data_IF_391256625310
#
_entry.id   IF_391256625310
#
_cell.length_a   1.000
_cell.length_b   1.000
_cell.length_c   1.000
_cell.angle_alpha   90.00
_cell.angle_beta   90.00
_cell.angle_gamma   90.00
#
_symmetry.space_group_name_H-M   'P 1'
#
loop_
_entity.id
_entity.type
_entity.pdbx_description
1 polymer ?
#
# COMPACT_ATOMS: atom_id res chain seq x y z
N UNK A 1 -14.44 0.79 -17.31
CA UNK A 1 -14.41 1.23 -16.56
C UNK A 1 -16.24 0.75 -15.95
N UNK A 2 -16.33 0.03 -15.03
CA UNK A 2 -17.60 -0.82 -14.94
C UNK A 2 -17.99 -0.42 -13.56
N UNK A 3 -19.44 0.16 -13.31
CA UNK A 3 -19.79 0.39 -11.98
C UNK A 3 -21.39 0.08 -12.15
N UNK A 4 -21.70 -0.61 -10.86
CA UNK A 4 -23.11 -1.31 -10.56
C UNK A 4 -23.87 -0.36 -10.08
N UNK A 5 -25.10 -0.20 -10.28
CA UNK A 5 -25.78 0.62 -9.48
C UNK A 5 -27.23 -0.57 -9.10
N UNK A 6 -27.54 -0.39 -7.92
CA UNK A 6 -28.39 -1.22 -7.37
C UNK A 6 -29.76 -0.73 -6.63
N UNK A 7 -29.97 0.74 -7.63
CA UNK A 7 -31.22 1.62 -7.26
C UNK A 7 -31.70 0.67 -8.27
N UNK A 8 -33.51 1.16 -8.01
CA UNK A 8 -34.21 0.75 -9.32
C UNK A 8 -34.27 1.77 -10.14
N UNK A 9 -34.09 1.48 -11.43
CA UNK A 9 -34.47 2.44 -12.71
C UNK A 9 -33.20 3.53 -12.55
N UNK A 10 -32.39 3.22 -11.95
CA UNK A 10 -31.42 3.66 -12.10
C UNK A 10 -29.87 3.92 -13.64
N UNK A 11 -31.00 3.22 -14.90
CA UNK A 11 -30.43 3.19 -16.10
C UNK A 11 -30.11 4.71 -16.55
N UNK A 12 -30.82 5.59 -16.36
CA UNK A 12 -30.31 6.93 -16.83
C UNK A 12 -30.06 8.02 -15.70
N UNK A 13 -29.63 7.67 -14.96
CA UNK A 13 -29.17 8.24 -13.95
C UNK A 13 -27.74 9.18 -14.28
N UNK A 14 -26.81 8.69 -15.52
CA UNK A 14 -26.19 9.35 -16.06
C UNK A 14 -26.36 10.79 -16.30
N UNK A 15 -27.41 10.64 -16.94
CA UNK A 15 -27.92 11.84 -17.12
C UNK A 15 -28.44 12.77 -16.77
N UNK A 16 -29.38 12.61 -15.89
CA UNK A 16 -29.70 13.73 -14.70
C UNK A 16 -28.82 14.23 -13.58
N UNK A 17 -27.21 13.20 -13.65
CA UNK A 17 -26.34 13.97 -12.76
C UNK A 17 -25.40 14.32 -13.78
N UNK A 18 -25.56 15.13 -14.81
CA UNK A 18 -25.02 15.56 -15.89
C UNK A 18 -23.55 14.53 -15.98
N UNK A 19 -23.44 13.38 -16.06
CA UNK A 19 -22.16 12.86 -16.67
C UNK A 19 -22.27 12.11 -18.02
N UNK A 20 -21.24 12.27 -18.80
CA UNK A 20 -20.99 11.95 -19.96
C UNK A 20 -22.21 9.90 -20.25
N UNK A 21 -22.56 10.27 -21.08
CA UNK A 21 -23.21 8.77 -21.74
C UNK A 21 -22.46 7.34 -21.55
N UNK A 22 -22.91 6.42 -20.94
CA UNK A 22 -22.31 5.08 -21.07
C UNK A 22 -21.84 4.60 -22.29
N UNK A 23 -21.22 3.89 -22.38
CA UNK A 23 -21.00 3.48 -23.95
C UNK A 23 -22.05 1.61 -23.29
N UNK A 24 -22.31 1.65 -22.84
CA UNK A 24 -23.42 0.24 -22.64
C UNK A 24 -23.99 0.31 -21.24
N UNK A 25 -25.33 0.52 -21.00
CA UNK A 25 -26.45 -0.02 -19.58
C UNK A 25 -26.80 -1.19 -19.97
N UNK A 26 -26.34 -2.41 -18.77
CA UNK A 26 -26.79 -3.87 -18.62
C UNK A 26 -27.79 -3.46 -17.60
N UNK A 27 -29.30 -3.48 -17.92
CA UNK A 27 -30.39 -3.66 -16.63
C UNK A 27 -30.82 -4.76 -16.27
N UNK A 28 -31.12 -5.13 -14.72
CA UNK A 28 -31.96 -6.15 -14.98
C UNK A 28 -33.83 -6.02 -15.08
N UNK A 29 -34.73 -6.45 -15.69
CA UNK A 29 -36.04 -6.01 -16.07
C UNK A 29 -36.92 -6.18 -14.80
N UNK A 30 -36.67 -7.13 -13.96
CA UNK A 30 -37.28 -7.22 -13.14
C UNK A 30 -37.05 -6.13 -11.66
N UNK A 31 -35.90 -6.10 -10.93
CA UNK A 31 -35.68 -5.10 -10.48
C UNK A 31 -34.88 -3.50 -11.24
N UNK A 32 -34.87 -3.32 -11.97
CA UNK A 32 -34.01 -1.68 -12.23
C UNK A 32 -32.88 -1.89 -12.40
N UNK A 33 -31.92 -2.85 -11.56
CA UNK A 33 -30.82 -2.72 -11.47
C UNK A 33 -29.32 -2.80 -12.35
N UNK A 34 -28.92 -2.16 -12.26
CA UNK A 34 -28.18 -1.62 -14.29
C UNK A 34 -26.75 -1.39 -13.52
N UNK A 35 -25.81 -2.08 -14.61
CA UNK A 35 -24.36 -1.97 -15.13
C UNK A 35 -24.14 -0.83 -16.11
N UNK A 36 -23.43 0.20 -15.53
CA UNK A 36 -22.90 1.01 -16.84
C UNK A 36 -21.39 0.58 -17.03
N UNK A 37 -21.16 0.75 -18.51
CA UNK A 37 -20.06 -0.16 -18.90
C UNK A 37 -19.69 1.29 -19.77
N UNK A 38 -18.42 2.34 -19.20
CA UNK A 38 -17.19 3.11 -20.11
C UNK A 38 -16.39 2.50 -20.46
N UNK A 39 -16.10 2.49 -21.96
CA UNK A 39 -15.05 1.85 -22.70
C UNK A 39 -13.85 3.25 -22.67
N UNK A 40 -12.79 2.83 -21.80
CA UNK A 40 -11.64 3.95 -22.25
C UNK A 40 -10.75 3.69 -23.59
N UNK A 41 -10.54 4.83 -24.28
CA UNK A 41 -9.68 4.53 -25.09
C UNK A 41 -8.62 4.57 -25.34
N UNK A 42 -7.90 4.07 -23.88
CA UNK A 42 -6.42 3.69 -23.45
C UNK A 42 -6.43 2.81 -22.52
N UNK A 43 -6.48 1.54 -22.68
CA UNK A 43 -6.44 0.30 -21.53
C UNK A 43 -5.70 0.62 -20.24
N UNK A 44 -6.08 0.17 -19.22
CA UNK A 44 -5.13 0.60 -17.99
C UNK A 44 -4.82 -0.94 -17.89
N UNK A 45 -3.57 -1.43 -17.50
CA UNK A 45 -2.83 -2.43 -17.13
C UNK A 45 -3.09 -2.69 -15.56
N UNK A 46 -3.89 -3.56 -15.01
CA UNK A 46 -4.48 -3.52 -13.88
C UNK A 46 -2.98 -5.03 -13.03
N UNK A 47 -2.04 -5.08 -13.72
CA UNK A 47 -0.84 -6.03 -12.76
C UNK A 47 -0.24 -5.68 -11.91
N UNK A 48 0.67 -6.30 -11.31
CA UNK A 48 1.56 -6.23 -10.26
C UNK A 48 2.73 -5.02 -10.76
N UNK A 49 2.98 -5.15 -12.00
CA UNK A 49 4.17 -4.32 -12.55
C UNK A 49 3.67 -3.21 -13.32
N UNK A 50 2.61 -3.04 -13.11
CA UNK A 50 1.92 -1.94 -13.89
C UNK A 50 2.04 -0.51 -13.34
N UNK A 51 2.10 0.44 -14.28
CA UNK A 51 2.45 2.02 -13.71
C UNK A 51 1.72 2.47 -12.53
N UNK A 52 2.19 3.15 -11.50
CA UNK A 52 0.91 3.15 -9.99
C UNK A 52 0.22 4.55 -11.00
N UNK A 53 1.36 5.46 -11.54
CA UNK A 53 0.31 6.88 -11.58
C UNK A 53 -0.87 6.67 -12.36
N UNK A 54 -1.34 5.92 -14.15
CA UNK A 54 -2.17 5.82 -14.47
C UNK A 54 -3.45 5.36 -13.68
N UNK A 55 -2.54 4.13 -13.33
CA UNK A 55 -3.77 3.24 -12.06
C UNK A 55 -4.61 4.01 -10.79
N UNK A 56 -3.62 4.84 -10.45
CA UNK A 56 -4.06 6.31 -8.95
C UNK A 56 -4.96 7.10 -9.90
N UNK A 57 -4.70 7.77 -11.10
CA UNK A 57 -5.29 8.46 -11.86
C UNK A 57 -7.10 7.84 -12.32
N UNK A 58 -7.05 6.61 -12.72
CA UNK A 58 -8.05 6.37 -12.88
C UNK A 58 -9.16 5.76 -11.54
N UNK A 59 -8.15 5.14 -10.77
CA UNK A 59 -9.14 4.92 -9.55
C UNK A 59 -9.90 6.32 -8.67
N UNK A 60 -9.07 7.33 -8.78
CA UNK A 60 -9.77 8.69 -8.40
C UNK A 60 -11.04 8.97 -9.32
N UNK A 61 -10.73 8.96 -10.27
CA UNK A 61 -11.89 9.04 -10.96
C UNK A 61 -13.39 8.40 -11.04
N UNK A 62 -12.57 7.09 -11.11
CA UNK A 62 -13.80 5.58 -10.82
C UNK A 62 -14.41 5.94 -9.28
N UNK A 63 -13.65 6.47 -8.54
CA UNK A 63 -14.14 6.77 -7.15
C UNK A 63 -15.24 7.95 -7.07
N UNK A 64 -15.02 8.92 -7.82
CA UNK A 64 -16.09 9.88 -7.91
C UNK A 64 -17.18 10.28 -8.77
N UNK A 65 -17.19 8.98 -9.64
CA UNK A 65 -18.22 8.33 -10.42
C UNK A 65 -19.13 7.63 -9.50
N UNK A 66 -18.30 6.60 -8.24
CA UNK A 66 -18.94 5.85 -7.90
C UNK A 66 -19.91 6.91 -6.64
N UNK A 67 -19.36 7.58 -6.40
CA UNK A 67 -19.80 8.83 -5.32
C UNK A 67 -20.86 9.58 -6.08
N UNK A 68 -20.57 10.32 -7.08
CA UNK A 68 -21.58 11.14 -7.89
C UNK A 68 -22.82 10.17 -8.24
N UNK A 69 -22.84 8.69 -8.67
CA UNK A 69 -24.07 7.88 -8.74
C UNK A 69 -24.19 7.29 -8.04
N UNK A 70 -24.11 7.44 -6.60
CA UNK A 70 -24.28 6.37 -5.50
C UNK A 70 -24.10 5.10 -5.48
N UNK A 71 -23.09 4.46 -6.86
CA UNK A 71 -23.27 2.62 -7.36
C UNK A 71 -22.43 2.24 -5.92
N UNK A 72 -22.23 0.79 -6.13
CA UNK A 72 -21.89 0.28 -5.30
C UNK A 72 -20.12 0.58 -4.84
N UNK A 73 -19.59 0.94 -3.86
CA UNK A 73 -18.43 1.49 -3.58
C UNK A 73 -17.69 -0.26 -3.74
N UNK A 74 -18.26 -1.12 -3.35
CA UNK A 74 -17.84 -2.66 -3.10
C UNK A 74 -17.38 -3.24 -4.15
N UNK A 75 -17.82 -3.24 -4.95
CA UNK A 75 -17.65 -3.82 -7.06
C UNK A 75 -16.52 -3.63 -6.91
N UNK A 76 -16.26 -4.79 -7.23
CA UNK A 76 -14.66 -5.26 -7.55
C UNK A 76 -14.31 -5.42 -9.13
N UNK A 77 -15.39 -5.48 -9.75
CA UNK A 77 -15.35 -4.90 -11.57
C UNK A 77 -15.22 -6.78 -11.80
N UNK A 78 -15.63 -7.99 -11.41
CA UNK A 78 -15.06 -8.76 -11.72
C UNK A 78 -16.06 -9.87 -12.87
N UNK A 79 -17.26 -9.46 -11.70
CA UNK A 79 -18.54 -10.08 -13.03
C UNK A 79 -19.46 -9.12 -13.18
N UNK A 80 -19.63 -8.58 -14.65
CA UNK A 80 -20.64 -7.83 -14.96
C UNK A 80 -21.54 -8.44 -15.45
N UNK A 81 -22.94 -7.96 -15.81
CA UNK A 81 -24.26 -8.87 -16.36
C UNK A 81 -23.79 -8.84 -18.05
N UNK A 82 -23.97 -9.99 -18.42
CA UNK A 82 -23.55 -9.87 -20.09
C UNK A 82 -24.28 -8.85 -21.22
N UNK A 83 -24.07 -8.34 -21.47
CA UNK A 83 -24.92 -7.64 -23.01
C UNK A 83 -25.30 -8.18 -23.85
N UNK A 84 -25.22 -9.33 -24.09
CA UNK A 84 -25.74 -10.21 -25.14
C UNK A 84 -26.17 -11.29 -25.26
N UNK A 85 -26.89 -11.35 -23.45
CA UNK A 85 -28.33 -11.95 -23.20
C UNK A 85 -29.35 -11.60 -23.25
N UNK A 86 -30.13 -11.80 -23.78
CA UNK A 86 -31.75 -11.75 -23.70
C UNK A 86 -32.64 -11.22 -22.38
N UNK A 87 -31.91 -12.13 -21.24
CA UNK A 87 -32.49 -12.00 -19.70
C UNK A 87 -32.31 -10.56 -19.59
N UNK A 88 -31.48 -9.75 -19.83
CA UNK A 88 -31.23 -8.29 -19.52
C UNK A 88 -31.51 -7.22 -20.62
N UNK A 89 -31.86 -6.10 -20.21
CA UNK A 89 -32.05 -5.27 -21.16
C UNK A 89 -30.81 -4.64 -21.12
N UNK A 90 -30.43 -4.17 -22.66
CA UNK A 90 -29.30 -3.48 -22.99
C UNK A 90 -29.34 -2.28 -23.92
N UNK A 91 -28.85 -1.42 -23.37
CA UNK A 91 -28.59 0.12 -23.99
C UNK A 91 -27.31 0.25 -24.95
N UNK A 92 -27.41 0.52 -25.62
CA UNK A 92 -25.93 1.30 -26.54
C UNK A 92 -26.08 2.43 -26.82
N UNK A 93 -25.20 3.10 -26.41
CA UNK A 93 -25.14 4.90 -26.86
C UNK A 93 -24.85 5.20 -27.97
N UNK A 94 -23.90 4.17 -28.46
CA UNK A 94 -23.04 4.36 -29.79
C UNK A 94 -22.33 5.62 -29.98
N UNK A 95 -21.43 6.13 -28.63
CA UNK A 95 -20.67 7.46 -28.33
C UNK A 95 -19.55 6.76 -28.37
N UNK A 96 -18.35 7.68 -28.77
CA UNK A 96 -16.79 7.15 -28.64
C UNK A 96 -16.21 6.73 -27.28
N UNK A 97 -15.24 5.75 -27.80
CA UNK A 97 -14.47 5.65 -26.52
C UNK A 97 -13.62 6.76 -25.56
N UNK A 98 -13.79 7.01 -24.57
CA UNK A 98 -13.49 8.03 -23.53
C UNK A 98 -11.86 7.87 -23.31
N UNK A 99 -11.43 9.42 -23.03
CA UNK A 99 -9.53 9.21 -22.32
C UNK A 99 -10.34 9.61 -20.78
N UNK A 100 -9.45 9.10 -20.08
CA UNK A 100 -9.21 9.54 -18.56
C UNK A 100 -9.90 10.96 -18.02
N UNK A 101 -8.96 11.84 -19.17
CA UNK A 101 -8.89 13.28 -18.89
C UNK A 101 -10.68 13.57 -19.33
N UNK A 102 -10.95 13.06 -20.23
CA UNK A 102 -12.38 13.55 -20.57
C UNK A 102 -13.59 13.31 -19.42
N UNK A 103 -13.27 12.22 -18.67
CA UNK A 103 -14.11 11.53 -17.63
C UNK A 103 -14.13 12.69 -16.36
N UNK A 104 -12.68 12.93 -16.34
CA UNK A 104 -12.29 13.76 -14.97
C UNK A 104 -12.99 15.07 -15.30
N UNK A 105 -13.30 15.58 -16.60
CA UNK A 105 -13.84 17.09 -15.82
C UNK A 105 -15.88 17.00 -15.89
N UNK A 106 -16.31 16.00 -15.73
CA UNK A 106 -17.40 15.65 -15.08
C UNK A 106 -17.62 15.43 -13.53
N UNK A 107 -16.36 15.29 -12.93
CA UNK A 107 -16.54 14.96 -11.57
C UNK A 107 -15.22 16.27 -10.88
N UNK A 108 -15.96 16.42 -9.88
CA UNK A 108 -14.77 16.59 -8.61
C UNK A 108 -13.87 15.93 -8.17
N UNK A 109 -11.98 16.25 -8.65
CA UNK A 109 -11.04 15.27 -7.68
C UNK A 109 -10.71 16.02 -6.42
N UNK A 110 -11.03 17.51 -6.27
CA UNK A 110 -10.21 18.17 -5.62
C UNK A 110 -10.30 18.38 -3.93
N UNK A 111 -10.91 17.31 -3.26
CA UNK A 111 -11.49 17.60 -2.14
C UNK A 111 -11.48 16.35 -1.72
N UNK A 112 -11.24 15.20 -2.45
CA UNK A 112 -11.19 13.44 -1.17
C UNK A 112 -9.64 13.42 -0.95
N UNK A 113 -8.98 13.83 0.24
CA UNK A 113 -8.05 12.98 0.11
C UNK A 113 -7.99 11.77 -0.31
N UNK A 114 -7.49 11.08 -1.52
CA UNK A 114 -7.07 9.71 -1.64
C UNK A 114 -6.40 9.31 -0.24
N UNK A 115 -7.16 8.92 0.64
CA UNK A 115 -6.20 8.14 1.78
C UNK A 115 -5.36 7.61 1.16
N UNK A 116 -4.42 7.71 1.18
CA UNK A 116 -3.10 6.82 0.94
C UNK A 116 -3.58 5.74 1.39
N UNK A 117 -4.32 5.02 0.76
CA UNK A 117 -4.64 3.65 0.85
C UNK A 117 -3.61 3.02 1.64
N UNK A 118 -3.35 2.46 2.62
CA UNK A 118 -1.96 2.65 2.92
C UNK A 118 -1.13 1.15 2.67
N UNK A 119 -0.81 1.13 1.54
CA UNK A 119 -0.07 0.72 0.13
C UNK A 119 -0.98 -0.52 -0.13
N UNK A 120 -1.78 -1.15 0.09
CA UNK A 120 -2.04 -2.57 0.23
C UNK A 120 -3.80 -2.41 0.57
N UNK A 121 -4.38 -1.98 1.43
CA UNK A 121 -5.66 -2.23 2.13
C UNK A 121 -7.24 -2.53 1.02
N UNK A 122 -7.06 -1.44 -0.14
CA UNK A 122 -8.75 -1.70 -0.68
C UNK A 122 -8.68 -2.11 -2.00
N UNK A 123 -7.14 -2.46 -3.07
CA UNK A 123 -7.47 -2.94 -4.39
C UNK A 123 -7.54 -4.22 -4.13
N UNK A 124 -7.75 -5.15 -3.47
CA UNK A 124 -7.73 -6.94 -3.23
C UNK A 124 -8.67 -7.14 -2.64
N UNK A 125 -9.56 -6.35 -1.22
CA UNK A 125 -10.72 -6.57 -1.16
C UNK A 125 -10.84 -7.25 0.17
N UNK A 126 -11.61 -7.07 1.60
CA UNK A 126 -11.56 -7.21 2.59
C UNK A 126 -10.86 -8.64 3.27
N UNK A 127 -10.56 -9.97 2.22
CA UNK A 127 -10.03 -10.83 2.65
C UNK A 127 -8.35 -10.60 2.38
N UNK A 128 -8.00 -10.10 1.59
CA UNK A 128 -6.48 -9.24 1.09
C UNK A 128 -6.20 -8.80 2.17
N UNK A 129 -6.88 -7.86 2.80
CA UNK A 129 -6.75 -6.64 3.67
C UNK A 129 -6.05 -7.59 4.94
N UNK A 130 -7.35 -8.07 5.74
CA UNK A 130 -6.75 -9.40 6.61
C UNK A 130 -5.78 -10.22 6.40
N UNK A 131 -5.43 -10.75 5.46
CA UNK A 131 -4.36 -11.81 5.30
C UNK A 131 -2.82 -10.67 4.97
N UNK A 132 -2.69 -9.72 4.37
CA UNK A 132 -1.50 -8.69 4.37
C UNK A 132 -1.56 -8.58 5.95
N UNK A 133 -2.06 -7.60 7.00
CA UNK A 133 -2.09 -7.64 8.33
C UNK A 133 -2.01 -8.60 9.29
N UNK A 134 -2.07 -9.87 9.24
CA UNK A 134 -2.18 -11.42 9.70
C UNK A 134 -0.61 -11.62 9.53
N UNK A 135 -0.36 -11.51 8.32
CA UNK A 135 1.02 -12.27 7.91
C UNK A 135 2.07 -11.11 8.82
N UNK A 136 1.81 -9.64 8.93
CA UNK A 136 3.12 -8.89 9.82
C UNK A 136 2.70 -9.47 10.92
N UNK A 137 1.95 -9.66 11.87
CA UNK A 137 1.24 -10.38 12.86
C UNK A 137 2.48 -11.70 13.41
N UNK A 138 2.02 -12.20 11.92
CA UNK A 138 2.83 -13.97 12.33
C UNK A 138 4.42 -13.80 12.07
N UNK A 139 4.41 -12.74 10.98
CA UNK A 139 6.33 -12.68 10.90
C UNK A 139 7.02 -12.14 12.25
N UNK A 140 6.48 -10.99 13.37
CA UNK A 140 6.51 -10.42 14.44
C UNK A 140 6.81 -11.59 15.15
N UNK A 141 5.62 -12.50 15.39
CA UNK A 141 5.77 -13.49 16.60
C UNK A 141 6.38 -14.80 15.93
N UNK A 142 5.96 -15.32 15.43
CA UNK A 142 6.47 -17.01 15.07
C UNK A 142 7.91 -16.94 15.99
N UNK A 143 8.81 -16.86 15.74
CA UNK A 143 9.93 -17.00 16.25
C UNK A 143 9.98 -17.15 18.10
N UNK A 144 9.30 -16.36 18.27
CA UNK A 144 8.79 -16.47 20.03
C UNK A 144 8.30 -17.68 20.05
N UNK A 145 7.25 -18.13 19.16
CA UNK A 145 6.49 -19.38 19.59
C UNK A 145 6.71 -20.60 19.45
N UNK A 146 8.15 -20.63 18.37
CA UNK A 146 8.72 -21.45 18.45
C UNK A 146 9.98 -21.67 19.41
N UNK A 147 10.31 -21.32 20.10
CA UNK A 147 11.55 -20.84 21.17
C UNK A 147 10.80 -21.05 22.45
N UNK A 148 9.74 -20.54 22.02
CA UNK A 148 8.40 -21.22 23.74
C UNK A 148 8.31 -22.74 23.79
N UNK A 149 8.24 -23.12 22.37
CA UNK A 149 8.00 -25.01 21.95
C UNK A 149 6.51 -24.95 21.76
N UNK A 150 5.73 -24.01 21.51
CA UNK A 150 4.49 -23.66 20.93
C UNK A 150 4.34 -24.69 19.83
N UNK A 151 2.88 -25.54 19.72
CA UNK A 151 3.13 -25.95 18.17
C UNK A 151 2.23 -25.16 17.54
N UNK A 152 2.14 -25.55 15.96
CA UNK A 152 1.50 -25.60 14.76
C UNK A 152 -0.46 -24.46 15.18
N UNK A 153 -0.59 -25.65 15.90
CA UNK A 153 -2.00 -25.57 16.15
C UNK A 153 -2.09 -24.01 17.31
N UNK A 154 -1.26 -24.23 18.09
CA UNK A 154 -1.16 -23.18 19.09
C UNK A 154 -0.73 -21.65 18.44
N UNK A 155 -0.13 -21.56 17.41
CA UNK A 155 0.00 -20.94 16.08
C UNK A 155 -1.04 -20.16 15.71
N UNK A 156 -2.13 -21.10 15.13
CA UNK A 156 -2.52 -20.95 14.28
C UNK A 156 -4.27 -19.99 15.17
N UNK A 157 -4.46 -21.16 16.25
CA UNK A 157 -5.74 -19.87 17.18
C UNK A 157 -5.45 -18.92 17.44
N UNK A 158 -4.01 -18.29 17.81
CA UNK A 158 -3.51 -17.28 18.32
C UNK A 158 -3.34 -16.16 16.92
N UNK A 159 -3.56 -16.38 15.43
CA UNK A 159 -3.56 -15.90 14.45
C UNK A 159 -5.08 -15.58 14.16
N UNK A 160 -5.98 -16.61 14.77
CA UNK A 160 -7.65 -16.71 14.46
C UNK A 160 -7.79 -15.55 15.13
N UNK A 161 -7.47 -15.82 16.55
CA UNK A 161 -7.93 -14.62 17.42
C UNK A 161 -7.83 -13.43 16.93
N UNK A 162 -6.58 -13.10 16.63
CA UNK A 162 -5.95 -11.55 16.06
C UNK A 162 -7.00 -11.35 15.33
N UNK A 163 -7.27 -12.54 14.30
CA UNK A 163 -8.09 -12.20 13.01
C UNK A 163 -9.39 -11.68 13.33
N UNK A 164 -10.18 -12.17 13.97
CA UNK A 164 -11.75 -12.10 14.64
C UNK A 164 -11.31 -10.50 15.30
N UNK A 165 -10.23 -10.17 15.68
CA UNK A 165 -10.16 -8.80 16.46
C UNK A 165 -10.34 -7.80 14.98
N UNK A 166 -9.50 -7.47 14.35
CA UNK A 166 -9.30 -7.35 12.87
C UNK A 166 -10.49 -7.21 11.89
N UNK A 167 -10.85 -8.22 12.29
CA UNK A 167 -12.56 -8.37 11.25
C UNK A 167 -13.54 -7.11 11.98
N UNK A 168 -13.15 -6.54 13.15
CA UNK A 168 -14.63 -6.12 13.60
C UNK A 168 -14.29 -4.95 13.23
N UNK A 169 -13.03 -4.04 12.60
CA UNK A 169 -12.90 -2.77 11.93
C UNK A 169 -13.63 -2.49 10.81
N UNK A 170 -14.13 -4.37 9.96
CA UNK A 170 -14.77 -3.94 8.58
C UNK A 170 -16.58 -3.95 8.64
N UNK A 171 -16.78 -3.48 7.63
CA UNK A 171 -18.25 -3.17 7.65
C UNK A 171 -18.97 -3.86 6.19
N UNK A 172 -19.44 -4.73 5.99
CA UNK A 172 -19.62 -5.35 6.75
C UNK A 172 -18.07 -6.79 7.35
N UNK A 173 -18.62 -7.64 8.31
CA UNK A 173 -17.53 -8.27 8.74
C UNK A 173 -17.15 -9.40 7.87
N UNK A 174 -16.13 -10.09 8.08
CA UNK A 174 -16.11 -11.30 7.25
C UNK A 174 -16.63 -12.66 7.70
N UNK A 175 -17.23 -13.45 7.53
CA UNK A 175 -17.70 -14.51 7.92
C UNK A 175 -16.46 -15.54 8.49
N UNK A 176 -16.89 -16.20 9.88
CA UNK A 176 -15.97 -16.96 10.63
C UNK A 176 -15.00 -17.93 9.72
N UNK A 177 -15.99 -18.10 8.67
CA UNK A 177 -15.34 -19.79 7.84
C UNK A 177 -14.27 -19.58 7.04
N UNK A 178 -14.16 -17.68 6.39
CA UNK A 178 -13.45 -17.22 5.62
C UNK A 178 -12.08 -17.00 7.04
N UNK A 179 -12.44 -16.36 7.86
CA UNK A 179 -11.34 -16.71 8.98
C UNK A 179 -10.37 -17.32 9.30
N UNK A 180 -11.37 -18.46 9.88
CA UNK A 180 -10.53 -19.77 9.70
C UNK A 180 -9.56 -20.51 8.43
N UNK A 181 -10.11 -20.19 7.58
CA UNK A 181 -9.38 -20.25 5.79
C UNK A 181 -8.05 -19.47 5.82
N UNK A 182 -8.03 -18.02 6.42
CA UNK A 182 -7.05 -17.11 6.55
C UNK A 182 -5.61 -17.60 7.25
N UNK A 183 -6.60 -17.49 8.66
CA UNK A 183 -5.72 -18.27 9.54
C UNK A 183 -4.83 -19.59 9.12
N UNK A 184 -5.46 -20.87 9.05
CA UNK A 184 -5.10 -21.89 8.64
C UNK A 184 -3.69 -21.71 7.54
N UNK A 185 -3.76 -21.19 6.40
CA UNK A 185 -3.15 -21.05 5.09
C UNK A 185 -2.36 -19.99 5.69
N UNK A 186 -2.42 -18.92 6.47
CA UNK A 186 -1.36 -18.42 7.23
C UNK A 186 -0.52 -18.89 7.70
N UNK A 187 -0.65 -19.16 9.09
CA UNK A 187 0.17 -19.99 10.01
C UNK A 187 0.57 -21.21 9.63
N UNK A 188 0.01 -22.02 8.59
CA UNK A 188 1.14 -22.96 8.03
C UNK A 188 2.12 -22.71 6.80
N UNK A 189 2.29 -21.65 6.24
CA UNK A 189 3.45 -21.39 5.08
C UNK A 189 4.14 -19.87 6.15
N UNK A 190 3.63 -19.76 6.99
CA UNK A 190 4.45 -19.40 8.39
C UNK A 190 5.39 -19.82 9.10
N UNK A 191 5.30 -20.94 9.53
CA UNK A 191 5.57 -22.07 9.67
C UNK A 191 6.53 -23.20 9.43
N UNK A 192 6.02 -23.00 8.58
CA UNK A 192 7.27 -23.72 7.55
C UNK A 192 8.44 -23.07 7.03
N UNK A 193 8.28 -21.95 6.47
CA UNK A 193 9.05 -21.12 6.19
C UNK A 193 10.12 -20.43 7.29
N UNK A 194 9.83 -19.89 8.24
CA UNK A 194 10.55 -18.82 9.44
C UNK A 194 11.16 -20.13 10.32
N UNK A 195 12.82 -20.07 9.81
CA UNK A 195 13.23 -20.43 10.96
C UNK A 195 13.86 -19.23 11.81
N UNK A 196 14.78 -19.60 12.82
CA UNK A 196 16.27 -19.09 13.20
C UNK A 196 16.70 -18.71 12.72
N UNK A 197 17.54 -19.71 12.12
CA UNK A 197 18.95 -19.38 11.05
C UNK A 197 18.61 -18.57 9.89
N UNK A 198 17.20 -18.63 9.07
CA UNK A 198 16.84 -17.59 8.06
C UNK A 198 16.44 -16.31 8.49
N UNK A 199 16.05 -16.35 9.83
CA UNK A 199 16.19 -14.92 10.38
C UNK A 199 17.16 -14.25 10.63
N UNK A 200 18.54 -14.82 11.12
CA UNK A 200 20.12 -14.15 11.73
C UNK A 200 20.24 -13.88 10.17
N UNK A 201 19.86 -14.99 8.78
CA UNK A 201 20.80 -14.53 7.40
C UNK A 201 20.29 -13.34 7.09
N UNK A 202 18.95 -13.19 7.52
CA UNK A 202 18.02 -11.96 6.94
C UNK A 202 18.43 -10.78 7.48
N UNK A 203 18.62 -10.96 8.98
CA UNK A 203 19.12 -9.64 9.80
C UNK A 203 20.52 -9.24 9.03
N UNK A 204 21.59 -10.45 9.12
CA UNK A 204 23.16 -10.11 8.62
C UNK A 204 22.97 -9.77 6.80
N UNK A 205 22.29 -9.64 6.40
CA UNK A 205 22.28 -9.25 5.12
C UNK A 205 21.86 -7.40 4.65
N UNK A 206 20.89 -7.82 6.12
CA UNK A 206 19.90 -5.82 6.09
C UNK A 206 21.64 -5.30 6.60
N UNK A 207 22.32 -5.55 7.57
CA UNK A 207 23.21 -4.73 8.76
C UNK A 207 23.95 -4.93 7.38
N UNK A 208 24.56 -5.94 6.36
CA UNK A 208 25.99 -5.60 5.19
C UNK A 208 25.27 -4.48 4.63
N UNK A 209 24.18 -4.76 3.89
CA UNK A 209 23.65 -3.92 2.85
C UNK A 209 23.67 -2.24 3.71
N UNK A 210 22.95 -2.07 4.80
CA UNK A 210 23.15 -0.68 5.60
C UNK A 210 25.06 -0.23 6.34
N UNK A 211 25.58 -1.27 6.03
CA UNK A 211 27.26 -0.46 5.95
C UNK A 211 27.72 -0.01 5.10
N UNK A 212 27.39 -1.01 3.85
CA UNK A 212 27.96 -0.85 2.75
C UNK A 212 27.49 0.30 2.14
N UNK A 213 26.46 0.95 2.62
CA UNK A 213 25.64 2.37 2.10
C UNK A 213 26.27 3.32 2.79
N UNK A 214 26.13 2.60 4.14
CA UNK A 214 27.35 3.60 5.05
C UNK A 214 28.90 4.41 4.91
N UNK A 215 29.35 3.65 4.65
CA UNK A 215 30.63 3.32 3.62
C UNK A 215 30.88 4.06 2.43
N UNK A 216 30.03 4.30 1.40
CA UNK A 216 29.98 4.93 0.03
C UNK A 216 29.97 6.13 0.86
N UNK A 217 28.38 6.86 1.93
CA UNK A 217 28.82 8.09 2.23
C UNK A 217 29.59 8.48 2.90
N UNK A 218 30.48 8.00 3.58
CA UNK A 218 31.09 8.48 4.31
C UNK A 218 33.05 8.61 3.73
N UNK A 219 33.04 7.92 2.36
CA UNK A 219 34.08 8.32 1.82
C UNK A 219 33.89 8.86 0.90
N UNK A 220 32.86 9.45 0.40
CA UNK A 220 32.09 10.85 -0.30
C UNK A 220 32.08 11.72 0.57
N UNK A 221 32.17 12.01 1.95
CA UNK A 221 32.42 12.81 2.52
C UNK A 221 33.70 13.49 3.13
N UNK A 222 34.43 12.18 3.27
CA UNK A 222 35.90 12.42 3.22
C UNK A 222 36.36 12.74 1.82
N UNK A 223 35.87 12.44 0.80
CA UNK A 223 36.28 12.85 -0.46
C UNK A 223 36.07 14.81 -0.52
N UNK A 224 35.14 15.45 0.19
CA UNK A 224 34.64 16.21 -0.29
C UNK A 224 35.30 17.50 0.52
N UNK A 225 35.81 16.94 1.79
CA UNK A 225 36.04 17.98 3.08
C UNK A 225 37.05 17.63 3.40
N UNK A 226 37.82 16.51 3.35
CA UNK A 226 38.71 15.22 4.25
C UNK A 226 39.25 15.60 5.64
N UNK A 227 40.37 16.13 5.76
CA UNK A 227 40.28 16.17 7.31
C UNK A 227 39.92 17.84 7.80
N UNK A 228 39.89 18.91 6.82
CA UNK A 228 39.48 20.15 7.01
C UNK A 228 38.07 20.15 7.10
N UNK A 229 37.23 19.85 8.44
CA UNK A 229 36.43 20.62 8.81
C UNK A 229 35.71 21.54 8.38
N UNK A 230 34.47 21.90 7.46
CA UNK A 230 33.66 23.03 6.70
C UNK A 230 33.41 23.63 8.02
N UNK A 231 32.97 24.74 7.08
CA UNK A 231 32.63 25.90 8.12
C UNK A 231 30.91 25.68 7.95
N UNK A 232 30.34 24.39 8.59
CA UNK A 232 28.80 24.63 8.87
C UNK A 232 28.61 23.32 10.08
N UNK A 233 27.77 23.47 10.64
CA UNK A 233 27.63 22.52 11.56
C UNK A 233 27.09 21.38 11.29
N UNK A 234 27.76 20.56 12.35
CA UNK A 234 27.48 18.74 12.06
C UNK A 234 25.72 18.50 11.82
N UNK A 235 25.08 18.79 12.44
CA UNK A 235 23.07 19.34 12.00
C UNK A 235 22.78 19.36 10.72
N UNK A 236 24.22 20.16 9.82
CA UNK A 236 23.07 20.84 8.43
C UNK A 236 23.90 20.03 7.52
N UNK A 237 25.38 19.67 8.01
CA UNK A 237 26.23 18.31 6.95
C UNK A 237 25.51 17.06 7.09
N UNK A 238 24.60 16.59 8.42
CA UNK A 238 24.15 15.62 8.31
C UNK A 238 22.40 15.35 8.10
N UNK A 239 21.60 16.58 7.69
CA UNK A 239 20.52 17.13 6.87
C UNK A 239 20.82 16.94 5.23
N UNK A 240 21.81 17.37 4.57
CA UNK A 240 22.27 17.20 3.23
C UNK A 240 22.72 16.33 2.82
N UNK A 241 23.52 15.35 3.84
CA UNK A 241 23.67 14.13 3.20
C UNK A 241 22.74 13.25 4.14
N UNK A 242 21.93 13.11 4.46
CA UNK A 242 20.54 12.43 4.60
C UNK A 242 20.98 11.42 5.71
N UNK A 243 22.18 11.87 6.29
CA UNK A 243 22.38 10.67 7.64
C UNK A 243 22.06 11.61 9.14
N UNK A 244 21.99 10.47 10.09
CA UNK A 244 22.12 10.93 11.18
C UNK A 244 23.18 11.52 11.91
N UNK A 245 22.99 12.52 12.83
CA UNK A 245 23.82 13.13 13.62
C UNK A 245 25.06 12.64 14.29
N UNK A 246 24.34 11.67 14.69
CA UNK A 246 25.10 10.23 15.79
C UNK A 246 26.17 9.33 15.02
N UNK A 247 25.49 9.23 13.45
CA UNK A 247 26.74 8.49 12.63
C UNK A 247 27.53 9.47 12.36
N UNK A 248 27.27 10.54 11.63
CA UNK A 248 28.69 11.90 11.63
C UNK A 248 29.60 12.11 12.82
N UNK A 249 28.77 12.15 13.95
CA UNK A 249 29.99 12.52 14.90
C UNK A 249 30.85 11.55 15.26
N UNK A 250 30.58 9.91 15.05
CA UNK A 250 31.24 9.27 14.94
C UNK A 250 31.98 9.34 13.80
N UNK A 251 31.95 9.44 12.67
CA UNK A 251 32.66 10.04 11.50
C UNK A 251 33.51 11.33 11.68
N UNK A 252 33.35 12.46 12.53
CA UNK A 252 34.27 13.76 12.88
C UNK A 252 35.23 13.26 13.48
N UNK A 253 34.95 12.35 14.50
CA UNK A 253 36.01 11.64 15.75
C UNK A 253 37.44 11.18 14.73
N UNK A 254 36.84 10.54 13.34
CA UNK A 254 37.47 9.60 12.46
C UNK A 254 38.59 10.81 11.46
N UNK A 255 37.66 11.41 11.17
CA UNK A 255 38.11 12.70 10.12
C UNK A 255 38.66 13.42 11.19
N UNK A 256 39.00 13.56 12.66
CA UNK A 256 39.96 14.89 12.70
C UNK A 256 39.18 15.36 13.06
N UNK A 257 37.58 16.22 12.98
CA UNK A 257 37.66 17.04 12.85
C UNK A 257 36.58 17.97 14.46
N UNK A 258 36.97 17.15 15.25
CA UNK A 258 36.60 16.89 16.69
C UNK A 258 37.55 16.38 17.63
N UNK A 259 38.31 17.43 18.56
CA UNK A 259 39.54 16.96 19.33
C UNK A 259 39.20 15.45 20.24
N UNK A 260 39.59 14.43 20.74
CA UNK A 260 38.77 13.90 21.14
C UNK A 260 39.11 14.27 22.58
N UNK A 261 38.43 14.01 23.48
CA UNK A 261 38.68 14.17 25.04
C UNK A 261 39.47 14.42 25.69
N UNK A 262 40.43 13.13 25.44
CA UNK A 262 42.07 13.17 25.60
C UNK A 262 42.77 13.88 25.18
N UNK A 263 42.35 14.70 23.80
CA UNK A 263 43.25 15.80 23.55
C UNK A 263 43.47 17.12 24.22
N UNK A 264 42.17 16.84 24.49
CA UNK A 264 41.78 18.28 25.35
C UNK A 264 42.24 18.37 27.00
N UNK A 265 42.48 16.80 27.50
CA UNK A 265 43.23 16.56 28.91
C UNK A 265 44.55 17.36 29.09
N UNK A 266 45.18 16.48 27.66
CA UNK A 266 46.56 17.04 27.76
C UNK A 266 47.13 18.60 27.84
N UNK A 267 46.22 19.43 26.70
CA UNK A 267 46.46 20.72 27.40
C UNK A 267 46.20 21.66 28.47
N UNK A 268 45.41 21.39 29.36
CA UNK A 268 45.48 21.88 30.34
C UNK A 268 45.98 21.28 31.18
N UNK A 269 46.77 20.12 31.07
CA UNK A 269 48.09 19.33 31.96
C UNK A 269 49.32 20.20 31.51
N UNK A 270 49.85 21.08 30.37
CA UNK A 270 50.87 22.20 29.59
C UNK A 270 50.86 23.43 30.53
N UNK A 271 49.54 23.44 31.20
CA UNK A 271 48.99 25.28 31.82
C UNK A 271 49.44 25.21 33.22
N UNK A 272 49.57 24.22 33.95
CA UNK A 272 50.12 24.06 35.34
C UNK A 272 51.55 24.07 35.45
#
# INVERSE_FOLDING_TARGET
>A
MVLDLDRENSAMDWELLGLPSPNIVVQNRLNGRCHYIYALEVPICNTKNARFKPISYFKKIQRAYIDKLGADQHYVGVFTKNPNSNFWRTFVFNVPKYTLDYLADFVDLSNKPVFYLNDNEDIEGRNCSLFNQIKKIGYREILKFKCSGKQLEQFNQYLLSSLELLNQNHNPPLPYRELKGIARSSSRWIWERFSESSFQQIQSNRSRKRWEKQQIIKKELFNQFGANKPNMSLKQIAEQFSISVSSLNRWAEEFGWVKSKNDLKSKYEKIA
#
